data_IF_638685958302
#
_entry.id   IF_638685958302
#
_cell.length_a   1.000
_cell.length_b   1.000
_cell.length_c   1.000
_cell.angle_alpha   90.00
_cell.angle_beta   90.00
_cell.angle_gamma   90.00
#
_symmetry.space_group_name_H-M   'P 1'
#
loop_
_entity.id
_entity.type
_entity.pdbx_description
1 polymer ?
#
# COMPACT_ATOMS: atom_id res chain seq x y z
N UNK A 1 24.88 -8.47 0.06
CA UNK A 1 24.59 -8.18 1.24
C UNK A 1 24.12 -6.73 0.94
N UNK A 2 22.59 -6.40 0.43
CA UNK A 2 22.49 -4.98 -0.55
C UNK A 2 21.72 -4.28 1.21
N UNK A 3 21.94 -3.41 1.73
CA UNK A 3 21.39 -2.46 2.87
C UNK A 3 20.15 -1.91 2.10
N UNK A 4 19.04 -2.72 2.57
CA UNK A 4 17.40 -1.75 2.66
C UNK A 4 17.74 -0.58 2.46
N UNK A 5 16.77 -0.04 1.60
CA UNK A 5 16.63 1.27 1.33
C UNK A 5 15.85 2.47 2.08
N UNK A 6 16.63 2.49 3.00
CA UNK A 6 15.71 3.17 4.06
C UNK A 6 15.60 4.98 3.38
N UNK A 7 15.81 5.94 2.95
CA UNK A 7 15.81 6.69 2.14
C UNK A 7 14.98 6.93 0.93
N UNK A 8 14.34 5.56 0.81
CA UNK A 8 12.92 5.40 -0.45
C UNK A 8 11.52 5.42 0.77
N UNK A 9 11.42 5.22 1.90
CA UNK A 9 10.47 5.04 2.77
C UNK A 9 9.98 6.54 3.32
N UNK A 10 8.98 7.76 2.43
CA UNK A 10 8.78 8.93 2.58
C UNK A 10 7.94 8.84 3.88
N UNK A 11 6.81 7.86 4.08
CA UNK A 11 5.90 7.87 4.66
C UNK A 11 5.80 7.26 6.36
N UNK A 12 7.21 7.04 6.31
CA UNK A 12 7.20 6.28 8.04
C UNK A 12 6.69 7.82 8.86
N UNK A 13 6.07 7.38 10.41
CA UNK A 13 5.33 7.96 10.98
C UNK A 13 6.33 7.57 12.55
N UNK A 14 6.80 8.89 13.71
CA UNK A 14 7.62 8.75 14.28
C UNK A 14 7.19 9.45 15.57
N UNK A 15 7.26 9.13 16.78
CA UNK A 15 7.24 9.81 18.28
C UNK A 15 8.82 9.98 18.79
N UNK A 16 9.01 10.83 19.31
CA UNK A 16 10.02 10.99 20.16
C UNK A 16 11.40 12.16 19.16
N UNK A 17 12.55 11.24 18.98
CA UNK A 17 13.65 11.90 18.45
C UNK A 17 13.23 11.74 16.95
N UNK A 18 13.89 12.54 15.87
CA UNK A 18 13.79 12.55 14.29
C UNK A 18 14.93 11.20 13.83
N UNK A 19 14.42 10.27 13.23
CA UNK A 19 15.19 9.49 12.55
C UNK A 19 16.42 10.03 11.70
N UNK A 20 17.42 9.15 11.89
CA UNK A 20 18.35 9.78 11.60
C UNK A 20 18.77 10.06 9.87
N UNK A 21 17.72 9.50 9.19
CA UNK A 21 17.85 9.58 8.02
C UNK A 21 17.05 11.26 7.88
N UNK A 22 16.28 11.95 8.52
CA UNK A 22 15.18 13.19 8.87
C UNK A 22 14.06 12.94 7.68
N UNK A 23 13.61 11.65 7.38
CA UNK A 23 12.18 11.61 6.47
C UNK A 23 11.23 11.37 7.56
N UNK A 24 10.00 11.22 7.37
CA UNK A 24 8.65 10.96 7.99
C UNK A 24 8.22 11.84 8.44
N UNK A 25 7.02 11.26 9.53
CA UNK A 25 6.10 12.25 9.87
C UNK A 25 5.78 12.36 11.50
N UNK A 26 5.87 13.64 12.15
CA UNK A 26 6.57 13.73 13.71
C UNK A 26 4.65 13.60 13.93
N UNK A 27 4.59 12.40 14.79
CA UNK A 27 3.44 11.90 15.61
C UNK A 27 3.52 12.53 17.67
N UNK A 28 2.87 13.88 17.45
CA UNK A 28 2.36 13.91 18.79
C UNK A 28 1.87 12.85 20.27
N UNK A 29 2.77 12.66 20.83
CA UNK A 29 1.98 11.49 21.78
C UNK A 29 0.74 11.85 22.26
N UNK A 30 -0.10 10.45 22.38
CA UNK A 30 -1.73 10.20 22.30
C UNK A 30 -2.58 10.82 21.35
N UNK A 31 -1.83 10.02 20.07
CA UNK A 31 -2.85 10.27 18.90
C UNK A 31 -3.20 9.32 19.13
N UNK A 32 -4.80 9.12 18.68
CA UNK A 32 -5.78 7.90 18.12
C UNK A 32 -4.95 6.74 17.14
N UNK A 33 -4.86 5.34 17.10
CA UNK A 33 -4.64 4.94 16.38
C UNK A 33 -4.60 5.05 14.79
N UNK A 34 -6.03 5.81 14.33
CA UNK A 34 -6.73 6.16 12.79
C UNK A 34 -5.43 6.90 12.19
N UNK A 35 -4.87 7.78 13.84
CA UNK A 35 -4.25 8.99 12.95
C UNK A 35 -2.47 8.22 12.66
N UNK A 36 -2.31 7.62 13.66
CA UNK A 36 -0.87 6.80 13.24
C UNK A 36 -0.78 6.15 11.62
N UNK A 37 -1.88 5.30 11.75
CA UNK A 37 -2.39 4.67 10.46
C UNK A 37 -2.13 5.49 8.92
N UNK A 38 -2.43 6.86 9.28
CA UNK A 38 -2.81 7.60 7.95
C UNK A 38 -1.31 8.26 7.97
N UNK A 39 -0.67 8.61 9.42
CA UNK A 39 0.63 9.72 9.31
C UNK A 39 1.41 8.28 8.40
N UNK A 40 1.81 7.66 8.56
CA UNK A 40 2.42 5.97 8.49
C UNK A 40 2.15 5.45 7.02
N UNK A 41 1.18 5.82 6.09
CA UNK A 41 0.85 5.67 5.05
C UNK A 41 0.11 4.42 5.05
N UNK A 42 -0.51 4.09 6.01
CA UNK A 42 -0.81 2.79 6.47
C UNK A 42 -2.80 2.61 6.47
N UNK A 43 -3.16 4.15 5.84
CA UNK A 43 -4.55 4.14 5.84
C UNK A 43 -4.96 3.48 4.45
N UNK A 44 -5.04 2.36 3.98
CA UNK A 44 -5.33 1.70 2.78
C UNK A 44 -5.99 0.34 3.61
N UNK A 45 -7.55 -0.01 2.48
CA UNK A 45 -8.12 -1.04 2.28
C UNK A 45 -7.27 -2.13 1.54
N UNK A 46 -7.89 -3.27 1.24
CA UNK A 46 -7.40 -4.77 0.83
C UNK A 46 -8.87 -4.47 0.33
N UNK A 47 -8.83 -4.88 -1.22
CA UNK A 47 -9.94 -4.69 -2.36
C UNK A 47 -9.46 -6.03 -2.90
N UNK A 48 -10.59 -6.64 -3.80
CA UNK A 48 -10.69 -8.22 -4.43
C UNK A 48 -11.16 -7.27 -5.82
N UNK A 49 -10.43 -8.41 -6.72
CA UNK A 49 -11.22 -8.59 -7.78
C UNK A 49 -10.96 -9.97 -8.24
N UNK A 50 -11.56 -10.09 -9.74
CA UNK A 50 -11.91 -11.55 -10.65
C UNK A 50 -10.48 -11.38 -10.71
N UNK A 51 -9.84 -12.70 -11.10
CA UNK A 51 -9.03 -12.72 -12.10
C UNK A 51 -9.58 -13.44 -13.73
N UNK A 52 -9.04 -12.63 -14.44
CA UNK A 52 -9.80 -12.59 -15.87
C UNK A 52 -7.95 -13.32 -17.04
N UNK A 53 -8.31 -13.81 -17.74
CA UNK A 53 -7.22 -14.33 -18.71
C UNK A 53 -7.71 -14.32 -20.10
N UNK A 54 -7.07 -14.36 -21.05
CA UNK A 54 -7.34 -14.27 -22.25
C UNK A 54 -6.51 -15.45 -23.20
N UNK A 55 -7.09 -16.52 -23.79
CA UNK A 55 -6.58 -17.50 -23.81
C UNK A 55 -7.05 -18.02 -25.77
N UNK A 56 -7.41 -16.91 -26.51
CA UNK A 56 -7.23 -16.93 -27.85
C UNK A 56 -5.93 -16.13 -28.09
N UNK A 57 -5.74 -16.06 -29.93
CA UNK A 57 -4.67 -15.59 -30.06
C UNK A 57 -5.00 -14.10 -30.66
N UNK A 58 -4.41 -12.91 -30.90
CA UNK A 58 -4.03 -12.33 -30.64
C UNK A 58 -5.21 -11.03 -31.15
N UNK A 59 -6.00 -11.61 -31.89
CA UNK A 59 -7.44 -11.28 -33.10
C UNK A 59 -8.21 -11.33 -32.24
N UNK A 60 -8.43 -12.18 -31.26
CA UNK A 60 -9.52 -12.98 -30.61
C UNK A 60 -10.12 -12.11 -29.29
N UNK A 61 -11.11 -11.24 -28.11
CA UNK A 61 -11.15 -11.15 -27.25
C UNK A 61 -11.75 -12.39 -26.41
N UNK A 62 -11.52 -13.51 -25.99
CA UNK A 62 -12.16 -14.36 -25.11
C UNK A 62 -11.56 -14.37 -23.43
N UNK A 63 -12.53 -13.15 -22.67
CA UNK A 63 -12.04 -13.15 -21.58
C UNK A 63 -12.79 -14.48 -20.11
N UNK A 64 -11.80 -14.77 -19.54
CA UNK A 64 -12.44 -16.35 -18.51
C UNK A 64 -12.27 -15.97 -17.53
N UNK A 65 -12.86 -16.12 -16.62
CA UNK A 65 -12.68 -15.74 -15.06
C UNK A 65 -12.10 -17.33 -14.81
N UNK A 66 -11.24 -16.73 -13.45
CA UNK A 66 -10.77 -17.83 -12.66
C UNK A 66 -11.35 -17.93 -11.29
N UNK A 67 -12.62 -18.80 -11.26
CA UNK A 67 -13.31 -18.61 -9.69
C UNK A 67 -12.39 -18.82 -8.82
N UNK A 68 -11.24 -19.94 -8.90
CA UNK A 68 -10.64 -20.14 -7.28
C UNK A 68 -9.40 -19.27 -6.96
N UNK A 69 -9.31 -18.27 -7.96
CA UNK A 69 -8.41 -17.24 -7.14
C UNK A 69 -8.81 -15.56 -7.48
N UNK A 70 -8.26 -15.01 -6.25
CA UNK A 70 -8.51 -13.80 -6.73
C UNK A 70 -7.19 -12.75 -6.79
N UNK A 71 -7.35 -11.72 -6.94
CA UNK A 71 -6.51 -10.49 -7.38
C UNK A 71 -6.75 -9.50 -5.92
N UNK A 72 -5.93 -9.36 -5.18
CA UNK A 72 -6.04 -8.80 -4.09
C UNK A 72 -5.35 -7.31 -4.00
N UNK A 73 -5.78 -6.15 -3.77
CA UNK A 73 -4.70 -5.02 -4.19
C UNK A 73 -5.40 -3.94 -3.29
N UNK A 74 -4.53 -3.52 -2.79
CA UNK A 74 -4.82 -1.99 -1.81
C UNK A 74 -4.93 -0.63 -2.33
N UNK A 75 -6.30 -0.96 -1.66
CA UNK A 75 -6.96 0.80 -2.07
C UNK A 75 -6.94 2.22 -1.33
N UNK A 76 -5.46 3.03 -1.65
CA UNK A 76 -5.01 4.25 -0.93
C UNK A 76 -6.78 4.95 -0.60
N UNK A 77 -6.52 5.29 0.87
CA UNK A 77 -7.53 6.62 0.83
C UNK A 77 -6.95 7.66 0.99
N UNK A 78 -7.14 8.71 0.10
CA UNK A 78 -6.43 9.70 -0.53
C UNK A 78 -6.92 11.08 0.61
N UNK A 79 -6.16 11.63 1.34
CA UNK A 79 -6.72 12.76 2.35
C UNK A 79 -7.63 13.58 0.48
N UNK A 80 -8.74 14.06 1.23
CA UNK A 80 -9.50 15.33 0.89
C UNK A 80 -8.36 16.42 1.12
#
# INVERSE_FOLDING_TARGET
MEFDMSHLVETMAYVGQIPWHGLGNCLPAGQPVEVWQREAGLDWSIQEAEVLFNNTAADAIHIRAHSDAKVLYRRIRWRR
#
